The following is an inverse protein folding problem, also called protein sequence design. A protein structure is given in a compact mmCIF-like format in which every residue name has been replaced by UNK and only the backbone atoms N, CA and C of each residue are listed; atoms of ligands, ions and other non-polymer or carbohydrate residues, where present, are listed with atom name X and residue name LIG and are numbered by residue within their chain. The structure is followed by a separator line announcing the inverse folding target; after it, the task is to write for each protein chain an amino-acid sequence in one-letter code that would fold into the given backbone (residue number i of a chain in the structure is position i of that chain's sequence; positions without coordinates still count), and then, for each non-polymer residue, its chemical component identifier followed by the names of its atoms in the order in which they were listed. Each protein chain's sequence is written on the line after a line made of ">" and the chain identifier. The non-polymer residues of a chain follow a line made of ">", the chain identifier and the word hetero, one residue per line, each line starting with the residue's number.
data_IF_838685709923
#
_entry.id   IF_838685709923
#
_cell.length_a   1.000
_cell.length_b   1.000
_cell.length_c   1.000
_cell.angle_alpha   90.00
_cell.angle_beta   90.00
_cell.angle_gamma   90.00
#
_symmetry.space_group_name_H-M   'P 1'
#
loop_
_entity.id
_entity.type
_entity.pdbx_description
1 polymer ?
#
# COMPACT_ATOMS: atom_id res chain seq x y z
N UNK A 1 -38.00 9.56 -36.84
CA UNK A 1 -36.70 10.04 -35.90
C UNK A 1 -35.75 9.72 -37.22
N UNK A 2 -35.27 11.12 -37.78
CA UNK A 2 -34.35 11.28 -39.04
C UNK A 2 -33.39 10.39 -39.05
N UNK A 3 -32.93 9.90 -40.24
CA UNK A 3 -31.90 8.63 -40.60
C UNK A 3 -30.71 9.39 -40.30
N UNK A 4 -30.07 10.86 -40.29
CA UNK A 4 -29.50 11.37 -39.74
C UNK A 4 -28.80 11.45 -38.62
N UNK A 5 -29.85 11.79 -38.01
CA UNK A 5 -30.52 11.85 -36.41
C UNK A 5 -30.02 10.19 -36.18
N UNK A 6 -30.15 9.25 -36.65
CA UNK A 6 -29.33 7.77 -35.96
C UNK A 6 -28.49 7.82 -36.04
N UNK A 7 -27.69 8.00 -37.51
CA UNK A 7 -26.07 8.49 -37.86
C UNK A 7 -25.47 8.79 -36.59
N UNK A 8 -25.61 10.34 -36.73
CA UNK A 8 -24.94 11.24 -35.12
C UNK A 8 -25.13 10.31 -34.59
N UNK A 9 -26.33 9.86 -33.60
CA UNK A 9 -26.31 9.27 -32.34
C UNK A 9 -25.44 7.96 -32.35
N UNK A 10 -25.09 7.08 -33.08
CA UNK A 10 -24.64 5.79 -33.50
C UNK A 10 -22.86 6.54 -33.22
N UNK A 11 -22.61 7.52 -34.18
CA UNK A 11 -21.28 7.65 -33.74
C UNK A 11 -21.06 8.78 -32.20
N UNK A 12 -21.75 8.85 -31.63
CA UNK A 12 -22.03 9.92 -30.91
C UNK A 12 -21.76 8.54 -29.43
N UNK A 13 -22.16 7.48 -29.86
CA UNK A 13 -22.08 6.44 -28.33
C UNK A 13 -20.64 5.22 -28.80
N UNK A 14 -20.29 5.51 -30.36
CA UNK A 14 -19.33 4.32 -30.66
C UNK A 14 -17.62 5.08 -30.11
N UNK A 15 -17.75 6.04 -30.11
CA UNK A 15 -16.10 7.31 -30.53
C UNK A 15 -16.56 6.93 -29.08
N UNK A 16 -16.57 7.51 -27.79
CA UNK A 16 -16.24 7.27 -26.55
C UNK A 16 -16.06 5.95 -26.11
N UNK A 17 -16.67 5.01 -26.93
CA UNK A 17 -15.97 3.41 -26.15
C UNK A 17 -14.93 3.50 -26.81
N UNK A 18 -14.29 3.81 -28.01
CA UNK A 18 -13.10 3.55 -29.06
C UNK A 18 -12.22 4.38 -27.90
N UNK A 19 -12.44 5.24 -27.74
CA UNK A 19 -11.73 6.43 -26.74
C UNK A 19 -11.11 5.55 -25.51
N UNK A 20 -11.65 5.09 -24.36
CA UNK A 20 -12.10 4.77 -23.33
C UNK A 20 -11.18 3.39 -23.65
N UNK A 21 -11.46 2.61 -24.57
CA UNK A 21 -10.57 1.22 -24.45
C UNK A 21 -9.85 1.63 -24.76
N UNK A 22 -9.32 2.58 -26.20
CA UNK A 22 -7.50 2.85 -26.45
C UNK A 22 -6.66 3.67 -25.58
N UNK A 23 -7.15 4.25 -24.96
CA UNK A 23 -6.64 5.35 -23.61
C UNK A 23 -6.09 4.19 -22.56
N UNK A 24 -7.27 2.95 -22.00
CA UNK A 24 -6.93 2.15 -21.18
C UNK A 24 -5.79 1.16 -21.62
N UNK A 25 -5.64 0.92 -23.07
CA UNK A 25 -4.76 -0.03 -23.55
C UNK A 25 -3.39 0.74 -23.53
N UNK A 26 -3.35 1.92 -23.89
CA UNK A 26 -2.32 2.85 -24.08
C UNK A 26 -1.71 3.11 -22.61
N UNK A 27 -2.01 3.34 -21.78
CA UNK A 27 -2.29 3.63 -20.22
C UNK A 27 -0.91 2.08 -19.77
N UNK A 28 -1.78 1.11 -19.45
CA UNK A 28 -1.48 -0.76 -19.60
C UNK A 28 0.13 -0.53 -20.30
N UNK A 29 0.07 -0.49 -21.58
CA UNK A 29 1.06 -0.54 -22.72
C UNK A 29 2.43 0.71 -21.67
N UNK A 30 2.15 1.58 -21.55
CA UNK A 30 3.28 3.04 -20.21
C UNK A 30 3.20 2.21 -18.62
N UNK A 31 2.63 1.07 -18.72
CA UNK A 31 3.01 0.57 -17.23
C UNK A 31 1.62 1.24 -15.96
N UNK A 32 1.11 1.77 -16.57
CA UNK A 32 0.15 2.21 -15.41
C UNK A 32 -0.71 1.19 -15.40
N UNK A 33 -0.73 0.58 -14.03
CA UNK A 33 -1.96 -0.44 -13.30
C UNK A 33 -2.99 0.66 -12.97
N UNK A 34 -4.19 -0.69 -12.95
CA UNK A 34 -5.12 0.13 -11.98
C UNK A 34 -4.81 0.86 -10.53
N UNK A 35 -5.46 1.83 -9.96
CA UNK A 35 -4.50 1.80 -8.74
C UNK A 35 -5.27 0.86 -7.48
N UNK A 36 -4.35 0.65 -6.73
CA UNK A 36 -5.02 -0.37 -5.49
C UNK A 36 -4.68 0.51 -4.44
N UNK A 37 -5.29 0.73 -3.57
CA UNK A 37 -5.32 1.32 -2.45
C UNK A 37 -5.25 0.43 -1.57
N UNK A 38 -4.07 -0.03 -0.68
CA UNK A 38 -3.62 -0.96 0.06
C UNK A 38 -3.82 -0.36 1.41
N UNK A 39 -4.92 -0.21 2.00
CA UNK A 39 -5.23 0.20 3.63
C UNK A 39 -3.92 -0.78 4.68
N UNK A 40 -3.20 0.57 5.42
CA UNK A 40 -2.37 0.02 6.49
C UNK A 40 -2.68 -0.86 7.24
N UNK A 41 -1.88 -2.28 7.19
CA UNK A 41 -2.57 -2.97 8.23
C UNK A 41 -1.75 -3.40 8.89
N UNK A 42 -1.50 -3.54 10.26
CA UNK A 42 -0.30 -4.16 10.96
C UNK A 42 -1.14 -5.35 11.96
N UNK A 43 -0.56 -6.63 11.76
CA UNK A 43 -1.22 -7.50 12.46
C UNK A 43 -0.12 -8.44 13.69
N UNK A 44 -0.36 -8.02 14.96
CA UNK A 44 0.32 -8.82 15.72
C UNK A 44 0.33 -10.38 16.70
N UNK A 45 1.47 -11.28 16.76
CA UNK A 45 0.71 -12.03 17.56
C UNK A 45 2.07 -12.54 18.18
N UNK A 46 1.56 -12.79 19.66
CA UNK A 46 0.62 -12.33 20.47
C UNK A 46 0.08 -10.62 20.19
N UNK A 47 -1.72 -10.72 20.56
CA UNK A 47 -2.08 -9.42 20.70
C UNK A 47 -0.95 -8.08 21.42
N UNK A 48 -1.48 -6.97 20.90
CA UNK A 48 -0.78 -5.99 21.91
C UNK A 48 1.00 -5.26 21.61
N UNK A 49 1.42 -5.94 20.92
CA UNK A 49 2.79 -5.20 20.12
C UNK A 49 2.84 -3.82 20.37
N UNK A 50 1.76 -3.23 19.89
CA UNK A 50 1.76 -1.60 20.24
C UNK A 50 0.62 -1.21 21.38
N UNK A 51 0.51 -0.45 22.28
CA UNK A 51 0.05 0.01 23.31
C UNK A 51 -0.04 1.78 23.18
N UNK A 52 -0.58 2.51 23.72
CA UNK A 52 -0.95 3.74 23.90
C UNK A 52 0.38 4.81 24.72
N UNK A 53 0.89 5.61 23.87
CA UNK A 53 1.53 6.30 25.24
C UNK A 53 0.74 7.61 25.02
N UNK A 54 0.89 8.41 26.20
CA UNK A 54 -0.07 9.92 26.48
C UNK A 54 0.73 10.58 25.69
N UNK A 55 2.10 11.02 25.31
CA UNK A 55 2.52 11.95 24.36
C UNK A 55 2.88 11.72 23.02
N UNK A 56 3.41 10.14 22.93
CA UNK A 56 3.77 10.08 21.67
C UNK A 56 2.93 9.15 20.95
N UNK A 57 1.75 8.56 21.33
CA UNK A 57 0.54 8.15 20.50
C UNK A 57 0.58 7.07 20.72
N UNK A 58 2.01 6.11 20.58
CA UNK A 58 2.04 4.68 20.60
C UNK A 58 3.26 4.39 20.85
N UNK A 59 3.58 3.38 21.64
CA UNK A 59 4.78 2.87 22.50
C UNK A 59 4.74 1.54 22.27
N UNK A 60 5.72 0.82 22.47
CA UNK A 60 6.41 -0.95 22.11
C UNK A 60 6.03 -1.52 23.36
N UNK A 61 4.96 -2.51 23.70
CA UNK A 61 4.71 -3.63 24.71
C UNK A 61 6.35 -4.09 24.52
N UNK A 62 7.04 -4.39 25.73
CA UNK A 62 7.89 -5.68 25.72
C UNK A 62 7.56 -6.61 25.33
N UNK A 63 8.11 -8.05 24.98
CA UNK A 63 7.89 -9.17 24.45
C UNK A 63 8.42 -9.05 23.17
N UNK A 64 8.17 -10.65 22.70
CA UNK A 64 8.67 -11.30 21.32
C UNK A 64 7.32 -11.44 20.57
N UNK A 65 7.10 -10.72 19.25
CA UNK A 65 5.79 -10.78 18.48
C UNK A 65 6.40 -11.42 17.09
N UNK A 66 5.18 -11.88 16.33
CA UNK A 66 5.51 -11.72 15.04
C UNK A 66 4.64 -10.62 14.38
N UNK A 67 5.01 -10.30 14.14
CA UNK A 67 4.17 -9.07 13.13
C UNK A 67 3.81 -8.89 11.71
N UNK A 68 2.46 -9.16 10.91
CA UNK A 68 2.18 -9.08 9.31
C UNK A 68 2.15 -7.63 9.69
N UNK A 69 2.65 -7.28 8.22
CA UNK A 69 2.28 -5.84 7.49
C UNK A 69 1.61 -6.04 6.30
N UNK A 70 0.17 -5.44 5.75
CA UNK A 70 -0.27 -5.23 4.58
C UNK A 70 -0.53 -6.43 4.18
N UNK A 71 -0.71 -7.54 4.88
CA UNK A 71 -0.67 -9.51 4.54
C UNK A 71 0.50 -10.16 3.34
N UNK A 72 1.63 -9.05 3.49
CA UNK A 72 2.68 -9.15 2.82
C UNK A 72 4.28 -9.66 3.49
N UNK A 73 3.83 -8.96 4.27
CA UNK A 73 5.53 -8.65 5.01
C UNK A 73 5.27 -9.50 6.52
N UNK A 74 6.44 -10.47 6.79
CA UNK A 74 5.98 -10.84 8.08
C UNK A 74 7.20 -11.28 8.59
N UNK A 75 7.53 -10.66 10.36
CA UNK A 75 9.01 -10.83 10.51
C UNK A 75 8.61 -10.84 12.41
N UNK A 76 9.46 -11.60 12.88
CA UNK A 76 9.67 -11.71 14.40
C UNK A 76 10.27 -10.24 14.77
N UNK A 77 9.93 -9.38 15.84
CA UNK A 77 10.54 -8.67 16.47
C UNK A 77 10.29 -8.59 17.65
N UNK A 78 11.50 -8.83 18.32
CA UNK A 78 11.61 -8.56 19.94
C UNK A 78 11.39 -6.93 20.45
N UNK A 79 10.68 -6.76 21.24
CA UNK A 79 10.39 -5.29 21.64
C UNK A 79 11.55 -5.34 23.57
N UNK A 80 12.33 -4.25 23.45
CA UNK A 80 13.00 -4.68 24.78
C UNK A 80 12.39 -4.02 25.79
N UNK A 81 12.84 -3.29 26.40
CA UNK A 81 12.52 -2.64 28.08
C UNK A 81 13.15 -1.49 27.91
N UNK A 82 13.74 -1.25 27.01
CA UNK A 82 14.20 -0.16 26.81
C UNK A 82 13.85 0.96 25.63
N UNK A 83 12.58 0.38 25.19
CA UNK A 83 11.57 1.03 24.33
C UNK A 83 12.28 0.98 22.94
N UNK A 84 13.14 0.24 22.77
CA UNK A 84 13.78 -0.28 21.44
C UNK A 84 13.15 -1.46 20.86
N UNK A 85 13.71 -2.22 19.21
CA UNK A 85 12.93 -3.37 19.07
C UNK A 85 14.07 -4.18 18.42
N UNK A 86 14.51 -5.17 18.47
CA UNK A 86 15.41 -6.31 17.43
C UNK A 86 14.52 -6.84 16.44
N UNK A 87 14.88 -6.70 15.33
CA UNK A 87 14.20 -7.81 14.45
C UNK A 87 15.29 -8.18 13.30
N UNK A 88 15.04 -9.84 13.50
CA UNK A 88 15.76 -10.26 12.85
C UNK A 88 15.56 -10.25 11.23
N UNK A 89 16.26 -9.01 10.81
CA UNK A 89 16.62 -8.94 9.04
C UNK A 89 17.62 -10.43 8.20
N UNK A 90 17.14 -10.38 7.13
CA UNK A 90 18.28 -10.92 6.51
C UNK A 90 19.21 -10.17 6.58
N UNK A 91 20.16 -11.06 6.53
CA UNK A 91 22.26 -10.24 7.32
C UNK A 91 22.00 -8.79 5.84
N UNK A 92 22.31 -7.83 6.85
CA UNK A 92 22.81 -6.46 6.29
C UNK A 92 23.90 -6.90 5.09
N UNK A 93 23.57 -6.30 4.09
CA UNK A 93 24.59 -5.71 3.13
C UNK A 93 25.61 -4.76 4.01
N UNK A 94 25.97 -3.65 3.16
CA UNK A 94 26.37 -2.59 3.99
C UNK A 94 25.66 -1.41 4.81
N UNK A 95 25.73 -1.19 5.59
CA UNK A 95 25.10 -0.34 6.45
C UNK A 95 24.51 0.83 5.56
N UNK A 96 22.89 0.51 4.91
CA UNK A 96 22.18 1.78 4.46
C UNK A 96 21.45 2.57 5.82
N UNK A 97 21.63 3.89 5.40
CA UNK A 97 20.90 4.63 6.29
C UNK A 97 19.49 5.28 5.43
N UNK A 98 18.71 4.96 5.74
CA UNK A 98 17.36 5.49 5.55
C UNK A 98 16.75 6.51 6.30
N UNK A 99 16.90 8.02 5.60
CA UNK A 99 16.51 8.88 6.37
C UNK A 99 14.84 9.12 5.91
N UNK A 100 13.81 9.07 6.33
CA UNK A 100 12.19 9.05 6.00
C UNK A 100 12.13 10.69 6.85
N UNK A 101 12.05 11.82 5.99
CA UNK A 101 11.98 12.97 6.42
C UNK A 101 9.86 13.14 5.76
N UNK A 102 9.35 13.66 7.00
CA UNK A 102 8.46 14.28 6.21
C UNK A 102 8.56 16.21 6.28
N UNK A 103 8.15 16.81 5.13
CA UNK A 103 8.05 17.99 4.64
C UNK A 103 7.15 18.71 5.57
#
# INVERSE_FOLDING_TARGET
>A
MNDRAKTVWRWMVINPLVIVLGLELALRLLGYQAFRNTDYAIQATPPNAFVGHPDLGIELNPGAYRIQVNHGLTFTAHHLDDHSRRVTGRKAGPADVLLLGCS
#
